data_IF_009669687130
#
_entry.id   IF_009669687130
#
_cell.length_a   1.000
_cell.length_b   1.000
_cell.length_c   1.000
_cell.angle_alpha   90.00
_cell.angle_beta   90.00
_cell.angle_gamma   90.00
#
_symmetry.space_group_name_H-M   'P 1'
#
loop_
_entity.id
_entity.type
_entity.pdbx_description
1 polymer ?
#
# COMPACT_ATOMS: atom_id res chain seq x y z
N UNK A 1 4.39 17.28 -15.04
CA UNK A 1 3.62 18.03 -15.26
C UNK A 1 2.96 18.93 -14.41
N UNK A 2 2.80 20.13 -14.01
CA UNK A 2 2.56 21.23 -12.66
C UNK A 2 1.21 21.38 -12.93
N UNK A 3 0.09 20.44 -12.28
CA UNK A 3 -1.37 20.98 -11.68
C UNK A 3 -2.02 21.37 -10.67
N UNK A 4 -2.88 21.38 -10.43
CA UNK A 4 -3.83 21.56 -9.39
C UNK A 4 -3.68 19.92 -8.45
N UNK A 5 -3.36 20.53 -6.69
CA UNK A 5 -3.26 19.11 -5.89
C UNK A 5 -4.79 18.74 -5.69
N UNK A 6 -5.86 19.11 -5.98
CA UNK A 6 -7.37 18.73 -6.19
C UNK A 6 -7.36 17.01 -7.48
N UNK A 7 -6.90 18.33 -8.47
CA UNK A 7 -6.86 17.41 -10.01
C UNK A 7 -5.95 15.98 -10.18
N UNK A 8 -4.60 16.48 -8.95
CA UNK A 8 -3.58 15.25 -8.77
C UNK A 8 -3.95 13.90 -7.85
N UNK A 9 -4.69 14.62 -6.88
CA UNK A 9 -5.42 13.80 -5.61
C UNK A 9 -6.35 12.60 -6.57
N UNK A 10 -7.50 13.46 -7.59
CA UNK A 10 -8.75 12.74 -7.86
C UNK A 10 -8.32 11.91 -8.99
N UNK A 11 -6.89 12.03 -9.69
CA UNK A 11 -6.86 11.11 -10.66
C UNK A 11 -6.02 9.93 -9.78
N UNK A 12 -4.87 10.27 -9.33
CA UNK A 12 -4.72 8.77 -8.21
C UNK A 12 -5.44 8.31 -7.53
N UNK A 13 -6.71 9.13 -7.05
CA UNK A 13 -7.86 7.96 -6.50
C UNK A 13 -8.45 7.00 -7.34
N UNK A 14 -8.42 7.72 -8.95
CA UNK A 14 -9.24 6.75 -10.05
C UNK A 14 -8.21 5.84 -10.14
N UNK A 15 -6.92 6.06 -10.30
CA UNK A 15 -5.96 4.60 -10.40
C UNK A 15 -5.96 3.67 -9.83
N UNK A 16 -6.52 4.30 -8.09
CA UNK A 16 -6.40 3.21 -7.26
C UNK A 16 -7.92 2.51 -7.44
N UNK A 17 -9.00 3.27 -7.31
CA UNK A 17 -10.04 2.42 -7.34
C UNK A 17 -9.93 0.84 -8.99
N UNK A 18 -9.00 1.01 -9.56
CA UNK A 18 -9.01 0.31 -10.50
C UNK A 18 -8.01 -0.75 -10.16
N UNK A 19 -8.07 -1.17 -9.24
CA UNK A 19 -7.59 -2.40 -8.41
C UNK A 19 -6.61 -3.63 -8.96
N UNK A 20 -7.66 -4.04 -10.32
CA UNK A 20 -6.98 -4.79 -11.29
C UNK A 20 -5.27 -4.57 -11.61
N UNK A 21 -5.12 -3.22 -11.58
CA UNK A 21 -3.82 -2.58 -12.14
C UNK A 21 -2.87 -1.90 -11.14
N UNK A 22 -3.78 -2.11 -10.07
CA UNK A 22 -2.85 -1.42 -8.57
C UNK A 22 -1.89 -2.23 -8.06
N UNK A 23 -0.62 -1.71 -7.92
CA UNK A 23 0.33 -2.91 -7.24
C UNK A 23 0.96 -2.24 -6.10
N UNK A 24 0.74 -1.12 -5.51
CA UNK A 24 1.12 0.12 -4.45
C UNK A 24 0.57 0.96 -4.26
N UNK A 25 0.48 1.63 -2.97
CA UNK A 25 0.66 3.03 -3.54
C UNK A 25 1.09 3.60 -1.79
N UNK A 26 1.83 4.89 -1.74
CA UNK A 26 2.89 5.66 -0.56
C UNK A 26 2.92 6.31 -0.56
N UNK A 27 2.60 7.06 0.55
CA UNK A 27 2.13 8.24 1.11
C UNK A 27 3.52 8.38 2.60
N UNK A 28 4.03 9.34 2.42
CA UNK A 28 5.10 10.00 2.90
C UNK A 28 5.88 11.40 2.51
N UNK A 29 6.06 11.63 3.81
CA UNK A 29 6.98 13.01 3.69
C UNK A 29 5.36 14.12 4.69
N UNK A 30 5.81 14.89 4.67
CA UNK A 30 5.05 16.61 5.58
C UNK A 30 4.93 17.36 4.59
N UNK A 31 4.05 18.30 4.43
CA UNK A 31 3.61 19.47 3.70
C UNK A 31 4.28 20.97 5.04
N UNK A 32 4.52 21.66 4.40
CA UNK A 32 4.61 22.74 5.22
C UNK A 32 3.99 23.14 5.94
N UNK A 33 3.88 23.21 7.17
CA UNK A 33 2.92 23.85 8.22
C UNK A 33 1.99 22.58 8.34
N UNK A 34 2.27 21.64 7.50
CA UNK A 34 0.75 20.36 7.99
C UNK A 34 1.86 19.36 9.13
N UNK A 35 0.83 18.28 9.66
CA UNK A 35 0.89 17.62 10.72
C UNK A 35 0.27 16.25 9.95
N UNK A 36 1.16 15.08 9.91
CA UNK A 36 0.64 13.92 9.18
C UNK A 36 0.80 12.91 10.42
N UNK A 37 -0.23 12.05 11.09
CA UNK A 37 -0.41 11.21 11.71
C UNK A 37 0.90 9.91 11.48
N UNK A 38 1.48 9.59 10.64
CA UNK A 38 2.68 8.66 10.80
C UNK A 38 3.59 9.09 9.26
N UNK A 39 4.90 9.03 9.46
CA UNK A 39 5.97 9.44 8.80
C UNK A 39 5.64 8.89 7.19
N UNK A 40 4.98 7.75 7.25
CA UNK A 40 4.96 6.90 6.26
C UNK A 40 3.78 6.03 6.23
N UNK A 41 3.27 5.66 4.89
CA UNK A 41 1.95 5.08 5.24
C UNK A 41 2.30 3.64 3.47
N UNK A 42 2.18 3.00 4.20
CA UNK A 42 2.08 1.65 2.39
C UNK A 42 1.08 0.91 2.32
N UNK A 43 0.50 1.20 1.25
CA UNK A 43 -1.00 0.49 0.46
C UNK A 43 -0.74 -0.51 -0.25
N UNK A 44 -1.43 -1.94 -0.11
CA UNK A 44 -1.56 -2.72 -1.13
C UNK A 44 -2.68 -3.27 -1.26
N UNK A 45 -2.87 -3.63 -2.36
CA UNK A 45 -4.12 -4.64 -2.66
C UNK A 45 -3.90 -5.73 -1.91
N UNK A 46 -5.02 -6.76 -1.37
CA UNK A 46 -4.86 -8.02 -0.71
C UNK A 46 -6.53 -8.65 -0.91
N UNK A 47 -6.22 -9.86 -1.20
CA UNK A 47 -7.30 -10.61 -1.76
C UNK A 47 -7.75 -11.32 -0.27
N UNK A 48 -9.29 -10.96 0.60
CA UNK A 48 -9.46 -11.28 1.78
C UNK A 48 -10.85 -12.30 1.57
N UNK A 49 -10.60 -13.41 1.45
CA UNK A 49 -12.16 -14.06 1.34
C UNK A 49 -12.58 -14.07 0.31
N UNK A 50 -11.76 -14.12 -0.85
CA UNK A 50 -12.40 -13.59 -2.60
C UNK A 50 -13.15 -12.39 -2.66
N UNK A 51 -12.27 -11.49 -1.99
CA UNK A 51 -13.04 -9.86 -1.59
C UNK A 51 -11.66 -9.05 -2.26
N UNK A 52 -11.59 -7.92 -3.05
CA UNK A 52 -10.41 -7.14 -2.93
C UNK A 52 -10.32 -5.95 -1.61
N UNK A 53 -9.67 -5.92 -0.54
CA UNK A 53 -9.65 -4.65 0.40
C UNK A 53 -8.17 -4.16 0.17
N UNK A 54 -7.80 -2.90 0.46
CA UNK A 54 -6.52 -1.95 0.73
C UNK A 54 -6.35 -1.92 2.06
N UNK A 55 -4.80 -2.83 2.07
CA UNK A 55 -4.14 -3.11 3.27
C UNK A 55 -3.19 -2.27 3.51
N UNK A 56 -3.38 -0.78 4.47
CA UNK A 56 -3.01 -0.30 4.83
C UNK A 56 -1.58 -0.52 6.06
N UNK A 57 -0.58 0.01 5.96
CA UNK A 57 0.43 -0.42 6.68
C UNK A 57 1.12 0.96 7.37
N UNK A 58 1.61 1.26 8.37
CA UNK A 58 2.45 2.06 8.92
C UNK A 58 2.97 1.97 10.32
N UNK A 59 3.97 2.79 10.72
CA UNK A 59 4.96 2.78 12.17
C UNK A 59 5.02 3.80 12.39
N UNK A 60 4.54 3.58 14.59
CA UNK A 60 4.78 4.96 14.80
C UNK A 60 6.25 4.81 15.98
N UNK A 61 7.21 4.12 15.32
CA UNK A 61 8.64 3.47 15.78
C UNK A 61 8.61 2.64 16.50
N UNK A 62 7.72 2.17 17.17
CA UNK A 62 7.85 1.01 18.13
C UNK A 62 7.25 -0.54 17.68
N UNK A 63 6.05 -0.08 16.62
CA UNK A 63 5.10 -1.46 16.29
C UNK A 63 4.74 -1.00 15.00
N UNK A 64 4.50 -1.90 14.03
CA UNK A 64 4.10 -1.77 12.61
C UNK A 64 2.63 -2.45 12.73
N UNK A 65 1.79 -1.04 12.60
CA UNK A 65 0.01 -1.67 12.42
C UNK A 65 -0.20 -1.71 11.28
N UNK A 66 -1.42 -2.66 11.01
CA UNK A 66 -1.76 -3.20 9.85
C UNK A 66 -3.19 -3.03 9.71
N UNK A 67 -4.23 -2.28 8.82
CA UNK A 67 -6.04 -1.98 9.13
C UNK A 67 -5.98 -2.28 7.30
N UNK A 68 -7.13 -2.89 6.98
CA UNK A 68 -7.53 -3.15 6.08
C UNK A 68 -8.89 -2.11 5.79
N UNK A 69 -9.25 -1.51 4.22
CA UNK A 69 -9.77 -0.57 3.97
C UNK A 69 -10.34 -1.09 2.87
N UNK A 70 -11.91 -0.57 2.84
CA UNK A 70 -12.76 -1.05 1.63
C UNK A 70 -11.89 -0.22 0.59
N UNK A 71 -12.18 -0.30 -0.61
CA UNK A 71 -11.69 0.25 -1.88
C UNK A 71 -13.01 1.41 -2.26
N UNK A 72 -12.86 2.27 -1.70
CA UNK A 72 -13.95 3.22 -2.10
C UNK A 72 -13.60 4.75 -1.35
N UNK A 73 -13.93 5.76 -2.45
CA UNK A 73 -12.87 6.78 -2.85
C UNK A 73 -13.20 8.21 -1.35
N UNK A 74 -13.78 8.37 -0.99
CA UNK A 74 -14.06 8.74 0.37
C UNK A 74 -12.95 8.60 1.17
N UNK A 75 -12.43 7.78 1.68
CA UNK A 75 -11.47 7.23 2.69
C UNK A 75 -10.21 7.44 2.22
N UNK A 76 -10.10 7.30 0.76
CA UNK A 76 -8.96 7.46 0.06
C UNK A 76 -8.69 8.92 -0.30
N UNK A 77 -9.29 9.92 -0.13
CA UNK A 77 -9.52 11.66 -0.71
C UNK A 77 -9.24 12.23 0.86
N UNK A 78 -9.84 11.28 1.73
CA UNK A 78 -9.45 12.18 3.29
C UNK A 78 -7.91 11.44 3.55
N UNK A 79 -7.51 10.47 3.29
CA UNK A 79 -6.12 9.83 3.50
C UNK A 79 -5.51 10.88 2.58
N UNK A 80 -5.52 11.35 1.29
CA UNK A 80 -4.45 12.17 0.41
C UNK A 80 -4.18 13.57 0.71
N UNK A 81 -5.79 13.99 1.57
CA UNK A 81 -5.59 15.78 1.81
C UNK A 81 -4.62 15.53 3.54
N UNK A 82 -4.80 14.57 3.89
CA UNK A 82 -3.99 14.66 5.81
C UNK A 82 -2.49 15.28 5.51
N UNK A 83 -1.85 15.72 4.82
CA UNK A 83 -0.84 16.56 4.69
C UNK A 83 0.64 15.96 4.33
N UNK A 84 0.24 14.76 3.45
CA UNK A 84 1.32 13.83 3.07
C UNK A 84 2.03 15.06 1.70
N UNK A 85 3.33 15.06 1.70
CA UNK A 85 3.88 15.84 0.70
C UNK A 85 4.00 15.19 -0.74
N UNK A 86 4.28 13.58 -0.69
CA UNK A 86 4.73 12.34 -1.67
C UNK A 86 3.90 11.88 -1.81
N UNK A 87 2.77 11.25 -3.17
CA UNK A 87 2.16 10.26 -3.20
C UNK A 87 2.38 9.18 -4.43
N UNK A 88 3.03 8.16 -3.83
CA UNK A 88 3.12 7.68 -5.10
C UNK A 88 2.01 6.15 -5.21
N UNK A 89 1.54 6.61 -6.51
CA UNK A 89 0.94 4.73 -7.06
C UNK A 89 1.04 3.99 -8.19
N UNK A 90 1.70 3.01 -7.55
CA UNK A 90 2.24 2.32 -8.94
C UNK A 90 1.39 0.86 -9.17
N UNK A 91 1.06 0.71 -10.42
CA UNK A 91 0.34 -0.28 -11.22
C UNK A 91 1.34 -0.74 -12.07
N UNK A 92 0.40 -2.14 -12.99
CA UNK A 92 1.57 -3.12 -13.49
C UNK A 92 2.03 -2.55 -14.54
N UNK A 93 1.43 -1.72 -15.51
CA UNK A 93 2.07 -0.89 -16.87
C UNK A 93 2.81 0.30 -16.36
N UNK A 94 3.22 0.51 -15.11
CA UNK A 94 4.08 2.10 -14.57
C UNK A 94 4.03 2.60 -13.35
N UNK A 95 3.83 3.76 -12.98
CA UNK A 95 3.58 4.89 -11.86
C UNK A 95 3.22 6.08 -11.90
N UNK A 96 2.58 6.76 -11.31
CA UNK A 96 2.37 7.81 -11.21
C UNK A 96 2.72 8.15 -9.64
N UNK A 97 3.66 9.00 -9.85
CA UNK A 97 4.53 9.87 -8.51
C UNK A 97 3.81 11.21 -8.32
N UNK A 98 3.52 12.24 -7.26
CA UNK A 98 2.69 13.41 -6.76
C UNK A 98 3.97 13.86 -5.82
N UNK A 99 4.50 15.48 -6.33
CA UNK A 99 5.21 15.95 -5.35
C UNK A 99 4.68 16.88 -4.88
N UNK A 100 4.11 17.43 -3.56
CA UNK A 100 3.29 18.74 -3.40
C UNK A 100 4.44 19.63 -3.21
N UNK A 101 4.50 20.78 -3.98
CA UNK A 101 5.09 22.10 -3.71
C UNK A 101 4.96 22.75 -2.35
N UNK A 102 5.80 24.03 -2.41
CA UNK A 102 6.08 25.10 -1.69
C UNK A 102 4.85 25.91 -1.56
N UNK A 103 4.08 26.07 -2.88
CA UNK A 103 3.03 27.17 -3.04
C UNK A 103 1.72 26.17 -3.20
N UNK A 104 2.13 24.79 -3.06
CA UNK A 104 0.53 24.26 -2.81
C UNK A 104 0.37 23.13 -4.28
N UNK A 105 1.20 23.26 -5.61
CA UNK A 105 0.67 23.12 -6.52
C UNK A 105 0.99 21.17 -6.55
N UNK A 106 0.63 20.91 -7.27
CA UNK A 106 1.61 19.49 -7.44
C UNK A 106 2.35 18.80 -8.91
N UNK A 107 3.48 18.89 -8.80
CA UNK A 107 4.49 17.93 -9.45
C UNK A 107 4.09 16.44 -9.48
N UNK A 108 3.42 16.31 -11.28
CA UNK A 108 3.17 14.99 -11.65
C UNK A 108 3.76 14.45 -12.47
N UNK A 109 4.72 13.27 -11.83
CA UNK A 109 5.75 12.46 -12.90
C UNK A 109 4.88 11.11 -13.42
N UNK A 110 5.11 10.24 -14.39
CA UNK A 110 4.95 9.39 -14.82
C UNK A 110 5.98 8.19 -14.89
N UNK A 111 5.70 6.98 -15.40
CA UNK A 111 7.06 6.49 -15.40
C UNK A 111 6.34 5.42 -15.83
N UNK A 112 6.63 4.80 -17.20
CA UNK A 112 6.37 3.31 -18.14
C UNK A 112 7.27 1.97 -17.86
N UNK A 113 6.76 1.37 -16.71
CA UNK A 113 7.61 -0.22 -16.48
C UNK A 113 6.28 -1.02 -16.06
N UNK A 114 6.70 -2.23 -16.34
CA UNK A 114 5.98 -3.71 -16.08
C UNK A 114 6.18 -3.66 -14.35
N UNK A 115 5.54 -4.24 -13.53
CA UNK A 115 5.65 -4.41 -11.98
C UNK A 115 3.93 -5.26 -12.22
N UNK A 116 4.77 -6.17 -11.18
CA UNK A 116 3.97 -7.27 -10.53
C UNK A 116 3.25 -7.35 -9.42
N UNK A 117 1.43 -7.04 -9.21
CA UNK A 117 0.90 -7.24 -8.66
C UNK A 117 1.12 -8.67 -7.36
N UNK A 118 0.71 -8.48 -6.57
CA UNK A 118 0.76 -8.93 -5.61
C UNK A 118 -0.09 -9.37 -4.26
N UNK A 119 -1.24 -10.13 -4.42
CA UNK A 119 -2.44 -9.85 -3.38
C UNK A 119 -2.77 -10.91 -2.59
N UNK A 120 -0.82 -11.63 -1.95
CA UNK A 120 -1.15 -12.17 -0.60
C UNK A 120 -1.27 -11.26 0.59
N UNK A 121 -2.33 -11.77 1.26
CA UNK A 121 -2.42 -11.14 2.30
C UNK A 121 -1.58 -11.68 3.58
N UNK A 122 -1.04 -13.02 3.70
CA UNK A 122 -0.43 -13.60 4.91
C UNK A 122 1.39 -13.82 4.14
N UNK A 123 2.41 -13.32 4.82
CA UNK A 123 3.29 -13.93 5.10
C UNK A 123 3.36 -15.54 5.52
N UNK A 124 3.58 -16.43 4.39
CA UNK A 124 3.81 -17.72 4.00
C UNK A 124 5.23 -17.56 5.39
N UNK A 125 5.38 -18.57 6.44
CA UNK A 125 6.57 -18.49 7.74
C UNK A 125 7.31 -19.77 6.38
N UNK A 126 8.60 -19.10 5.76
CA UNK A 126 9.31 -20.17 5.19
C UNK A 126 10.33 -21.05 6.47
N UNK A 127 9.36 -22.17 6.49
CA UNK A 127 10.40 -23.10 7.21
C UNK A 127 10.87 -24.16 6.65
N UNK A 128 12.01 -24.93 7.45
CA UNK A 128 13.64 -25.37 7.02
C UNK A 128 12.78 -26.81 6.66
N UNK A 129 11.90 -27.27 7.69
CA UNK A 129 11.31 -28.39 7.48
C UNK A 129 9.56 -28.11 6.71
N UNK A 130 8.97 -29.22 6.06
CA UNK A 130 7.67 -29.26 5.56
C UNK A 130 7.11 -29.76 7.28
N UNK A 131 5.75 -29.56 7.55
CA UNK A 131 5.19 -29.53 8.75
C UNK A 131 5.27 -31.02 8.95
N UNK A 132 5.14 -31.83 7.48
CA UNK A 132 4.68 -33.01 7.71
C UNK A 132 6.28 -34.22 7.22
N UNK A 133 7.46 -33.52 7.48
CA UNK A 133 8.52 -33.81 7.73
C UNK A 133 8.70 -34.92 8.72
N UNK A 134 9.18 -36.18 8.34
CA UNK A 134 8.70 -37.86 9.48
C UNK A 134 9.91 -37.11 10.28
N UNK A 135 10.71 -36.63 9.89
CA UNK A 135 11.65 -35.79 11.15
C UNK A 135 11.06 -35.26 12.77
N UNK A 136 10.46 -34.12 11.96
CA UNK A 136 9.41 -33.34 13.20
C UNK A 136 8.17 -34.54 13.38
N UNK A 137 7.46 -35.21 13.02
CA UNK A 137 6.68 -36.06 13.35
C UNK A 137 7.68 -36.84 14.65
N UNK A 138 8.37 -37.82 14.23
CA UNK A 138 9.41 -38.54 15.17
C UNK A 138 9.81 -37.72 16.63
N UNK A 139 10.31 -36.32 16.51
CA UNK A 139 10.85 -35.46 17.57
C UNK A 139 9.49 -35.36 18.00
N UNK A 140 7.96 -35.34 18.15
CA UNK A 140 6.77 -34.84 18.54
C UNK A 140 6.39 -33.28 18.36
N UNK A 141 7.04 -32.82 17.29
CA UNK A 141 7.53 -31.54 17.18
C UNK A 141 6.04 -30.96 16.61
N UNK A 142 5.24 -31.88 15.46
CA UNK A 142 4.23 -31.85 14.66
C UNK A 142 3.36 -32.77 14.79
N UNK A 143 2.48 -33.42 14.86
CA UNK A 143 1.27 -34.23 14.58
C UNK A 143 1.09 -34.52 13.52
N UNK A 144 -0.03 -35.40 13.42
CA UNK A 144 -0.06 -35.77 11.93
C UNK A 144 -1.89 -34.99 11.04
N UNK A 145 -1.85 -34.06 12.08
CA UNK A 145 -3.16 -33.07 12.03
C UNK A 145 -1.99 -31.54 11.43
N UNK A 146 -1.28 -31.33 11.68
CA UNK A 146 -0.61 -30.17 11.43
C UNK A 146 -0.44 -28.85 12.17
#
# INVERSE_FOLDING_TARGET
MAISLEEAINEACEQILNTDSLVRVVLSGRRRNMVTEFERIDIRPVEIKGSIALQMSYSDGRANTVKNLNVEEEPLLKLFTSGYANILVEHTSGSMSIRVTKSGDALVHYEKKSLTRDLSHDKKKARLLDPADPFLLEVGISDHKG
#
